data_IF_385856229976
#
_entry.id   IF_385856229976
#
_cell.length_a   1.000
_cell.length_b   1.000
_cell.length_c   1.000
_cell.angle_alpha   90.00
_cell.angle_beta   90.00
_cell.angle_gamma   90.00
#
_symmetry.space_group_name_H-M   'P 1'
#
loop_
_entity.id
_entity.type
_entity.pdbx_description
1 polymer ?
#
# COMPACT_ATOMS: atom_id res chain seq x y z
N UNK A 1 -33.45 15.03 -40.85
CA UNK A 1 -32.29 13.76 -40.74
C UNK A 1 -32.07 14.37 -39.16
N UNK A 2 -32.19 13.04 -38.62
CA UNK A 2 -31.51 12.99 -37.01
C UNK A 2 -29.88 12.88 -36.82
N UNK A 3 -29.53 13.54 -36.19
CA UNK A 3 -28.49 13.65 -35.45
C UNK A 3 -28.55 12.31 -34.23
N UNK A 4 -27.95 11.13 -34.34
CA UNK A 4 -27.47 10.13 -33.27
C UNK A 4 -26.07 10.38 -32.75
N UNK A 5 -26.29 11.21 -31.51
CA UNK A 5 -25.35 11.30 -30.78
C UNK A 5 -24.89 9.63 -29.53
N UNK A 6 -23.88 9.15 -30.02
CA UNK A 6 -23.94 7.68 -29.53
C UNK A 6 -23.23 8.03 -27.96
N UNK A 7 -24.01 7.67 -26.73
CA UNK A 7 -23.60 8.05 -25.47
C UNK A 7 -22.36 7.12 -25.30
N UNK A 8 -21.26 7.95 -25.01
CA UNK A 8 -19.75 7.12 -24.45
C UNK A 8 -20.64 5.96 -23.16
N UNK A 9 -20.44 4.49 -23.44
CA UNK A 9 -20.51 4.18 -22.23
C UNK A 9 -19.54 4.15 -20.88
N UNK A 10 -19.65 5.20 -20.10
CA UNK A 10 -19.18 4.61 -18.82
C UNK A 10 -19.21 3.05 -18.05
N UNK A 11 -17.97 2.83 -18.38
CA UNK A 11 -18.08 1.34 -17.61
C UNK A 11 -17.71 2.09 -15.98
N UNK A 12 -18.97 1.45 -15.51
CA UNK A 12 -18.81 1.06 -14.15
C UNK A 12 -17.59 0.26 -13.66
N UNK A 13 -16.58 0.54 -12.71
CA UNK A 13 -15.57 -0.50 -12.40
C UNK A 13 -16.14 -1.26 -11.33
N UNK A 14 -16.69 -2.30 -11.83
CA UNK A 14 -16.38 -4.01 -10.32
C UNK A 14 -15.64 -3.84 -10.42
N UNK A 15 -15.05 -3.87 -8.77
CA UNK A 15 -14.38 -4.63 -8.71
C UNK A 15 -14.07 -6.68 -9.44
N UNK A 16 -12.68 -6.48 -9.99
CA UNK A 16 -12.29 -7.82 -10.86
C UNK A 16 -12.10 -8.52 -9.95
N UNK A 17 -12.31 -8.96 -8.64
CA UNK A 17 -12.03 -10.13 -7.87
C UNK A 17 -10.50 -10.20 -7.97
N UNK A 18 -9.69 -9.44 -8.02
CA UNK A 18 -7.99 -9.40 -8.25
C UNK A 18 -7.67 -8.34 -7.09
N UNK A 19 -6.78 -9.38 -6.24
CA UNK A 19 -6.21 -8.30 -4.87
C UNK A 19 -4.54 -8.34 -4.88
N UNK A 20 -4.23 -9.35 -5.93
CA UNK A 20 -2.92 -9.75 -5.80
C UNK A 20 -2.03 -8.41 -6.79
N UNK A 21 -2.33 -7.13 -6.62
CA UNK A 21 -1.71 -6.19 -7.08
C UNK A 21 -0.18 -6.28 -6.83
N UNK A 22 0.55 -6.12 -7.57
CA UNK A 22 1.76 -5.82 -7.65
C UNK A 22 2.44 -4.28 -7.69
N UNK A 23 3.07 -3.78 -6.31
CA UNK A 23 3.95 -2.47 -6.15
C UNK A 23 4.62 -1.67 -7.41
N UNK A 24 4.03 -0.79 -7.86
CA UNK A 24 5.45 0.14 -8.50
C UNK A 24 6.73 -0.14 -8.52
N UNK A 25 7.68 -0.92 -9.38
CA UNK A 25 8.81 -1.26 -8.86
C UNK A 25 9.51 0.39 -8.38
N UNK A 26 9.42 1.14 -9.28
CA UNK A 26 10.56 2.91 -9.07
C UNK A 26 9.21 3.58 -7.54
N UNK A 27 8.57 2.92 -7.59
CA UNK A 27 7.65 3.65 -6.12
C UNK A 27 8.34 3.23 -4.89
N UNK A 28 8.70 1.69 -5.07
CA UNK A 28 9.02 0.76 -3.81
C UNK A 28 10.12 1.54 -4.03
N UNK A 29 11.60 1.00 -4.75
CA UNK A 29 12.76 1.28 -4.53
C UNK A 29 13.10 2.95 -3.99
N UNK A 30 12.56 3.85 -4.04
CA UNK A 30 12.46 5.13 -3.50
C UNK A 30 12.27 5.01 -2.19
N UNK A 31 11.38 4.29 -1.47
CA UNK A 31 10.98 4.20 -0.17
C UNK A 31 11.58 3.60 0.31
N UNK A 32 12.63 2.15 -0.40
CA UNK A 32 13.64 1.22 0.21
C UNK A 32 14.88 1.77 0.24
N UNK A 33 14.87 3.04 -0.32
CA UNK A 33 16.22 3.66 -0.36
C UNK A 33 16.34 4.66 1.14
N UNK A 34 14.94 4.59 1.46
CA UNK A 34 15.25 5.45 3.11
C UNK A 34 14.86 4.47 4.14
N UNK A 35 14.62 3.54 4.15
CA UNK A 35 13.98 2.73 4.86
C UNK A 35 14.36 1.73 4.91
N UNK A 36 15.29 0.95 4.08
CA UNK A 36 15.74 -0.50 4.36
C UNK A 36 14.73 -1.49 4.55
N UNK A 37 13.63 -1.51 3.67
CA UNK A 37 12.81 -2.98 3.73
C UNK A 37 13.94 -3.91 4.01
N UNK A 38 13.47 -4.79 4.61
CA UNK A 38 14.19 -6.28 5.11
C UNK A 38 12.83 -7.12 4.61
N UNK A 39 11.67 -7.06 4.93
CA UNK A 39 10.53 -7.93 4.70
C UNK A 39 9.16 -7.65 4.05
N UNK A 40 9.15 -8.27 2.59
CA UNK A 40 8.13 -7.85 1.66
C UNK A 40 6.79 -8.87 2.56
N UNK A 41 6.16 -8.60 3.19
CA UNK A 41 5.03 -9.33 3.85
C UNK A 41 3.79 -9.63 3.23
N UNK A 42 3.59 -9.33 1.71
CA UNK A 42 2.16 -9.60 1.52
C UNK A 42 2.81 -9.73 -0.25
N UNK A 43 2.97 -10.52 -1.00
CA UNK A 43 3.36 -10.88 -1.99
C UNK A 43 3.26 -11.99 -2.30
N UNK A 44 3.71 -12.38 -3.76
CA UNK A 44 3.78 -13.86 -4.33
C UNK A 44 4.57 -13.55 -5.08
N UNK A 45 5.94 -15.03 -4.84
CA UNK A 45 7.14 -15.60 -5.27
C UNK A 45 7.56 -14.46 -5.99
N UNK A 46 7.29 -14.03 -7.75
CA UNK A 46 7.77 -13.70 -8.93
C UNK A 46 7.98 -12.64 -8.62
N UNK A 47 7.23 -11.20 -7.56
CA UNK A 47 7.11 -10.20 -7.09
C UNK A 47 7.01 -9.57 -6.07
N UNK A 48 8.08 -10.51 -5.30
CA UNK A 48 8.62 -10.60 -4.00
C UNK A 48 9.37 -8.83 -4.59
N UNK A 49 9.43 -8.25 -3.11
CA UNK A 49 10.16 -6.87 -2.99
C UNK A 49 11.50 -6.91 -2.21
N UNK A 50 11.55 -7.83 -1.55
CA UNK A 50 12.84 -8.16 -0.09
C UNK A 50 12.83 -9.47 -0.60
N UNK A 51 14.32 -9.76 -0.01
CA UNK A 51 14.76 -11.18 -0.15
C UNK A 51 14.20 -12.22 1.49
N UNK A 52 13.65 -11.63 2.22
CA UNK A 52 12.58 -12.31 3.18
C UNK A 52 11.18 -11.73 2.95
N UNK A 53 10.36 -12.40 2.37
CA UNK A 53 8.70 -12.33 1.85
C UNK A 53 8.02 -13.56 2.40
N UNK A 54 6.76 -13.05 2.41
CA UNK A 54 5.38 -14.30 2.88
C UNK A 54 4.60 -13.81 1.06
N UNK A 55 4.24 -15.15 0.70
CA UNK A 55 3.39 -15.72 -0.13
C UNK A 55 1.89 -15.77 0.54
N UNK A 56 0.96 -15.71 -0.43
CA UNK A 56 -0.78 -16.69 0.61
C UNK A 56 0.16 -17.86 1.31
N UNK A 57 0.99 -19.05 0.53
CA UNK A 57 1.22 -19.95 1.05
C UNK A 57 1.66 -20.13 2.78
N UNK A 58 2.29 -18.94 2.89
CA UNK A 58 3.37 -18.60 3.90
C UNK A 58 2.03 -18.73 5.28
N UNK A 59 1.07 -17.92 4.90
CA UNK A 59 -0.12 -17.10 5.77
C UNK A 59 0.58 -16.25 6.48
N UNK A 60 1.89 -15.13 6.24
CA UNK A 60 2.13 -13.85 6.77
C UNK A 60 1.27 -13.20 7.92
N UNK A 61 -0.18 -13.45 8.03
CA UNK A 61 -1.16 -12.93 9.12
C UNK A 61 -1.14 -13.85 10.46
N UNK A 62 -0.38 -15.21 10.11
CA UNK A 62 0.43 -15.60 10.92
C UNK A 62 1.52 -15.76 12.10
N UNK A 63 2.46 -14.88 10.90
CA UNK A 63 3.61 -15.32 11.01
C UNK A 63 4.01 -14.19 11.94
N UNK A 64 5.10 -14.33 12.64
CA UNK A 64 5.74 -13.16 13.46
C UNK A 64 6.95 -12.43 12.58
N UNK A 65 6.73 -11.03 12.62
CA UNK A 65 7.55 -10.46 11.52
C UNK A 65 8.52 -9.65 12.58
N UNK A 66 8.58 -9.99 13.77
CA UNK A 66 9.72 -9.35 14.58
C UNK A 66 9.79 -7.91 14.49
N UNK A 67 11.48 -7.05 14.42
CA UNK A 67 11.81 -6.12 14.57
C UNK A 67 12.14 -5.82 12.98
N UNK A 68 11.55 -6.67 12.11
CA UNK A 68 11.69 -6.04 10.74
C UNK A 68 11.32 -4.65 10.19
N UNK A 69 12.11 -4.22 9.08
CA UNK A 69 11.35 -3.26 8.47
C UNK A 69 10.43 -3.39 6.80
N UNK A 70 9.14 -3.29 7.38
CA UNK A 70 8.13 -4.23 6.49
C UNK A 70 7.56 -3.36 5.80
N UNK A 71 7.82 -3.84 3.93
CA UNK A 71 7.01 -3.54 3.33
C UNK A 71 5.43 -4.00 3.07
N UNK A 72 4.42 -3.40 2.98
CA UNK A 72 2.89 -3.94 2.85
C UNK A 72 2.12 -3.55 1.79
N UNK A 73 2.10 -4.02 0.80
CA UNK A 73 0.77 -4.35 0.05
C UNK A 73 -0.46 -4.95 -0.10
N UNK A 74 -1.27 -4.94 0.92
CA UNK A 74 -2.05 -6.08 1.10
C UNK A 74 -3.11 -6.12 0.27
N UNK A 75 -3.87 -7.18 0.39
CA UNK A 75 -5.20 -7.74 -0.63
C UNK A 75 -6.06 -6.30 -0.16
N UNK A 76 -6.70 -5.78 -0.58
CA UNK A 76 -7.44 -4.69 -0.26
C UNK A 76 -8.88 -4.94 0.11
N UNK A 77 -9.42 -6.77 -0.09
CA UNK A 77 -10.85 -6.98 0.07
C UNK A 77 -10.68 -7.38 1.92
N UNK A 78 -9.45 -7.82 2.73
CA UNK A 78 -9.39 -7.70 3.91
C UNK A 78 -8.94 -6.62 4.88
N UNK A 79 -7.94 -5.06 4.14
CA UNK A 79 -7.87 -4.00 4.96
C UNK A 79 -7.89 -4.08 6.39
N UNK A 80 -8.83 -4.69 7.03
CA UNK A 80 -8.88 -4.53 8.63
C UNK A 80 -7.83 -5.49 9.17
N UNK A 81 -8.07 -7.33 8.84
CA UNK A 81 -7.30 -7.73 9.51
C UNK A 81 -5.88 -7.29 9.10
N UNK A 82 -5.20 -6.97 8.29
CA UNK A 82 -4.06 -6.48 7.73
C UNK A 82 -3.50 -4.89 8.73
N UNK A 83 -4.59 -4.61 8.77
CA UNK A 83 -4.17 -3.06 9.25
C UNK A 83 -3.98 -3.23 11.04
N UNK A 84 -4.64 -4.50 11.23
CA UNK A 84 -4.40 -5.08 12.47
C UNK A 84 -3.13 -5.39 12.92
N UNK A 85 -2.58 -6.69 12.43
CA UNK A 85 -1.54 -7.40 12.04
C UNK A 85 -0.68 -6.15 12.37
N UNK A 86 -0.31 -5.31 11.51
CA UNK A 86 0.52 -4.17 11.35
C UNK A 86 0.78 -3.37 11.82
N UNK A 87 -0.08 -3.17 13.08
CA UNK A 87 -0.59 -2.47 14.53
C UNK A 87 0.23 -3.31 15.59
N UNK A 88 -0.23 -4.77 15.67
CA UNK A 88 0.63 -5.52 16.67
C UNK A 88 1.68 -5.75 16.46
N UNK A 89 2.49 -5.98 14.73
CA UNK A 89 3.84 -6.07 14.98
C UNK A 89 4.56 -4.83 15.30
N UNK A 90 3.72 -3.45 14.66
CA UNK A 90 4.44 -2.14 14.75
C UNK A 90 4.66 -1.97 16.62
N UNK A 91 3.72 -2.55 17.63
CA UNK A 91 3.97 -2.12 18.93
C UNK A 91 5.04 -3.73 19.16
N UNK A 92 5.32 -4.35 18.65
CA UNK A 92 6.05 -5.79 18.91
C UNK A 92 7.70 -4.94 18.85
N UNK A 93 7.54 -4.13 17.93
CA UNK A 93 8.88 -3.67 17.30
C UNK A 93 9.25 -3.32 16.16
N UNK A 94 8.41 -3.71 15.32
CA UNK A 94 8.48 -3.85 13.93
C UNK A 94 8.52 -2.08 13.50
N UNK A 95 8.40 -1.84 12.09
CA UNK A 95 8.49 -0.86 11.32
C UNK A 95 7.79 -1.17 10.17
N UNK A 96 6.73 -0.87 9.98
CA UNK A 96 5.67 -0.99 9.13
C UNK A 96 5.40 0.18 8.17
N UNK A 97 5.57 0.40 7.14
CA UNK A 97 4.97 1.10 5.54
C UNK A 97 4.00 0.34 4.68
N UNK A 98 2.74 1.05 4.72
CA UNK A 98 1.55 -0.12 4.13
C UNK A 98 0.82 1.07 3.08
N UNK A 99 1.15 0.54 1.77
CA UNK A 99 0.60 1.32 0.46
C UNK A 99 -1.56 0.38 0.11
N UNK A 100 -2.06 1.27 0.62
CA UNK A 100 -3.59 1.16 0.46
C UNK A 100 -4.41 2.23 -0.22
N UNK A 101 -5.52 1.74 -0.78
CA UNK A 101 -6.36 2.90 -1.19
C UNK A 101 -7.05 3.92 -0.29
N UNK A 102 -6.75 4.97 -0.87
CA UNK A 102 -7.24 6.38 0.36
C UNK A 102 -8.71 6.33 0.28
N UNK A 103 -9.47 5.31 1.14
CA UNK A 103 -11.04 5.14 1.62
C UNK A 103 -11.12 5.75 2.81
N UNK A 104 -11.16 7.41 3.27
CA UNK A 104 -10.82 7.80 4.35
C UNK A 104 -12.54 7.38 5.15
N UNK A 105 -13.64 6.86 4.21
CA UNK A 105 -15.15 6.79 4.80
C UNK A 105 -14.86 5.65 5.66
N UNK A 106 -13.90 4.57 5.10
CA UNK A 106 -14.35 2.69 5.58
C UNK A 106 -13.80 3.06 7.05
N UNK A 107 -13.68 1.76 7.78
CA UNK A 107 -13.47 1.47 9.49
C UNK A 107 -12.45 0.99 9.62
N UNK A 108 -11.63 0.23 8.26
CA UNK A 108 -10.30 0.52 8.15
C UNK A 108 -9.50 1.28 8.09
N UNK A 109 -9.89 2.49 7.61
CA UNK A 109 -9.19 3.64 7.62
C UNK A 109 -9.44 4.73 8.86
N UNK A 110 -10.85 5.02 9.17
CA UNK A 110 -10.97 5.57 10.41
C UNK A 110 -10.93 5.12 11.94
N UNK A 111 -10.46 3.33 11.95
CA UNK A 111 -10.15 3.31 13.44
C UNK A 111 -8.20 2.68 13.24
N UNK A 112 -8.01 2.73 12.22
CA UNK A 112 -6.54 2.25 12.21
C UNK A 112 -5.27 3.41 11.44
N UNK A 113 -6.08 3.70 10.45
CA UNK A 113 -5.24 4.68 9.58
C UNK A 113 -4.62 6.15 10.12
N UNK A 114 -5.90 6.66 10.67
CA UNK A 114 -6.36 7.76 10.97
C UNK A 114 -5.88 8.04 12.81
N UNK A 115 -5.74 7.11 13.43
CA UNK A 115 -5.94 6.79 15.09
C UNK A 115 -4.30 6.32 15.49
N UNK A 116 -3.69 5.62 14.93
CA UNK A 116 -2.80 4.91 15.11
C UNK A 116 -1.28 4.95 14.73
N UNK A 117 -1.17 5.65 13.17
CA UNK A 117 -0.39 5.70 12.47
C UNK A 117 0.54 7.14 12.93
N UNK A 118 1.53 6.87 12.89
CA UNK A 118 2.48 8.03 13.10
C UNK A 118 2.59 8.86 12.09
N UNK A 119 2.10 8.71 10.77
CA UNK A 119 1.94 9.91 9.65
C UNK A 119 1.40 8.52 8.81
N UNK A 120 0.60 9.59 7.33
CA UNK A 120 -0.18 9.30 6.78
C UNK A 120 0.47 10.68 5.63
N UNK A 121 0.52 9.64 4.23
CA UNK A 121 1.05 10.54 2.98
C UNK A 121 -0.08 10.01 1.97
N UNK A 122 -1.21 10.71 1.45
CA UNK A 122 -1.95 10.86 0.78
C UNK A 122 -1.03 11.52 -0.45
N UNK A 123 -1.17 10.16 -1.54
CA UNK A 123 -0.25 10.59 -2.79
C UNK A 123 -0.86 11.18 -3.62
N UNK A 124 0.12 12.19 -3.98
CA UNK A 124 -0.72 13.01 -5.14
C UNK A 124 -0.41 12.24 -6.51
N UNK A 125 -1.78 11.98 -7.31
CA UNK A 125 -1.84 11.57 -8.73
C UNK A 125 -2.67 9.73 -8.15
N UNK A 126 -2.46 9.09 -9.04
CA UNK A 126 -2.72 7.80 -9.08
C UNK A 126 -1.71 6.91 -9.74
N UNK A 127 -1.32 5.80 -9.00
CA UNK A 127 -0.37 4.93 -8.99
C UNK A 127 -0.98 3.81 -10.27
N UNK A 128 0.16 3.24 -10.89
CA UNK A 128 -0.11 2.11 -12.05
C UNK A 128 0.71 0.85 -11.43
N UNK A 129 -0.35 -0.04 -10.42
CA UNK A 129 0.05 -1.20 -10.23
C UNK A 129 0.46 -2.50 -11.40
N UNK A 130 1.24 -2.96 -11.02
CA UNK A 130 1.56 -4.51 -12.03
C UNK A 130 0.97 -4.99 -11.58
N UNK A 131 0.43 -6.66 -12.67
CA UNK A 131 -0.11 -7.78 -12.44
C UNK A 131 1.16 -8.88 -12.37
N UNK A 132 1.02 -9.76 -11.50
CA UNK A 132 2.30 -10.64 -11.23
C UNK A 132 2.47 -11.67 -12.43
N UNK A 133 1.03 -12.14 -13.49
CA UNK A 133 1.62 -12.46 -14.67
C UNK A 133 2.24 -11.70 -15.93
N UNK A 134 2.05 -10.35 -15.48
CA UNK A 134 3.11 -8.87 -16.05
C UNK A 134 3.69 -8.33 -15.23
N UNK A 135 4.48 -7.94 -14.42
CA UNK A 135 5.19 -7.42 -13.72
C UNK A 135 5.66 -5.72 -13.93
N UNK A 136 6.40 -5.71 -14.92
CA UNK A 136 6.99 -4.97 -16.04
C UNK A 136 5.71 -3.86 -16.95
N UNK A 137 4.97 -4.78 -16.78
CA UNK A 137 3.98 -3.72 -18.07
C UNK A 137 3.33 -2.81 -17.28
N UNK A 138 3.44 -1.95 -18.58
CA UNK A 138 2.55 -0.42 -17.81
C UNK A 138 1.20 -0.76 -18.00
N UNK A 139 0.75 -0.67 -16.76
CA UNK A 139 -1.03 -0.73 -16.54
C UNK A 139 -1.98 1.12 -16.59
N UNK A 140 -2.78 0.84 -16.81
CA UNK A 140 -3.84 1.73 -16.37
C UNK A 140 -3.77 2.50 -15.14
N UNK A 141 -3.68 3.85 -15.08
CA UNK A 141 -3.74 4.37 -13.34
C UNK A 141 -4.64 3.58 -12.88
N UNK A 142 -4.40 3.26 -11.63
CA UNK A 142 -5.81 2.81 -10.68
C UNK A 142 -6.88 3.46 -10.49
N UNK A 143 -7.92 3.23 -10.28
CA UNK A 143 -9.50 3.79 -10.23
C UNK A 143 -9.49 4.56 -8.79
N UNK A 144 -8.63 4.46 -7.98
CA UNK A 144 -8.53 4.64 -6.72
C UNK A 144 -7.64 5.75 -6.57
N UNK A 145 -7.31 6.57 -5.51
CA UNK A 145 -6.40 7.12 -4.74
C UNK A 145 -5.55 6.11 -3.98
N UNK A 146 -4.62 6.40 -4.04
CA UNK A 146 -3.42 6.01 -2.73
C UNK A 146 -2.78 6.67 -1.61
N UNK A 147 -2.79 6.29 -0.34
CA UNK A 147 -1.88 6.53 0.16
C UNK A 147 -0.90 5.36 1.13
N UNK A 148 0.19 6.39 2.40
CA UNK A 148 1.15 4.93 2.48
C UNK A 148 0.50 5.63 3.94
N UNK A 149 0.61 4.10 4.82
CA UNK A 149 0.35 4.66 5.95
C UNK A 149 1.25 3.88 6.77
N UNK A 150 2.23 4.98 7.54
CA UNK A 150 3.66 4.98 8.06
C UNK A 150 3.25 4.37 9.41
N UNK A 151 3.86 3.55 10.23
CA UNK A 151 4.27 3.02 11.53
C UNK A 151 5.92 3.19 11.58
N UNK A 152 6.47 4.19 12.12
CA UNK A 152 8.24 4.14 12.79
C UNK A 152 8.02 5.31 13.61
N UNK A 153 8.48 4.85 14.53
CA UNK A 153 8.94 5.26 15.98
C UNK A 153 9.95 6.42 15.60
N UNK A 154 10.86 6.25 15.16
CA UNK A 154 12.02 6.49 14.57
C UNK A 154 11.64 7.34 13.20
N UNK A 155 10.22 8.25 13.12
CA UNK A 155 10.61 8.81 11.54
C UNK A 155 11.58 10.08 11.82
N UNK A 156 11.94 10.35 10.42
CA UNK A 156 13.08 11.03 10.37
C UNK A 156 12.46 12.21 9.69
N UNK A 157 13.38 13.42 9.49
CA UNK A 157 12.88 14.31 8.83
C UNK A 157 12.80 14.35 7.29
N UNK A 158 14.23 13.28 6.78
CA UNK A 158 14.47 12.80 5.73
C UNK A 158 13.66 12.64 4.98
N UNK A 159 12.98 11.97 5.93
CA UNK A 159 11.24 10.63 5.31
C UNK A 159 10.07 11.49 5.13
N UNK A 160 9.80 12.24 6.17
CA UNK A 160 8.95 13.58 6.23
C UNK A 160 9.21 14.01 4.84
N UNK A 161 10.14 14.74 5.02
CA UNK A 161 10.54 15.17 3.09
C UNK A 161 10.08 14.63 1.91
N UNK A 162 10.43 13.30 2.25
CA UNK A 162 10.47 12.64 1.09
C UNK A 162 8.57 12.42 0.80
N UNK A 163 8.22 11.84 1.58
CA UNK A 163 6.67 11.72 1.61
C UNK A 163 5.79 13.22 1.51
N UNK A 164 6.34 14.44 1.81
CA UNK A 164 5.81 15.32 1.21
C UNK A 164 5.97 16.15 -0.24
N UNK A 165 6.97 15.43 -1.10
CA UNK A 165 7.32 15.30 -2.24
C UNK A 165 6.09 14.55 -3.14
N UNK A 166 5.75 13.78 -2.40
CA UNK A 166 4.64 12.26 -3.20
C UNK A 166 3.25 12.82 -2.80
N UNK A 167 2.96 13.94 -1.92
CA UNK A 167 1.93 14.33 -1.81
C UNK A 167 1.48 15.20 -0.42
N UNK A 168 0.12 15.31 -0.22
CA UNK A 168 -0.01 15.74 1.27
C UNK A 168 0.31 14.92 3.25
N UNK A 169 0.93 15.59 3.45
CA UNK A 169 1.53 14.82 4.62
C UNK A 169 0.55 15.13 5.67
N UNK A 170 0.22 14.17 6.75
CA UNK A 170 -0.38 14.49 7.94
C UNK A 170 -0.04 13.58 9.20
N UNK A 171 0.85 14.04 9.91
CA UNK A 171 1.22 13.44 10.89
C UNK A 171 0.10 13.51 12.28
N UNK A 172 0.30 12.24 12.84
CA UNK A 172 -0.28 11.94 14.49
C UNK A 172 0.46 12.91 15.38
N UNK A 173 0.25 14.07 16.08
CA UNK A 173 0.99 14.86 16.91
C UNK A 173 0.80 14.07 18.65
#
# INVERSE_FOLDING_TARGET
>A
MSKKDASKKHSVHFSTGKDNWTTPKDFFEDLDELWGFTLDAACVDETALCDNFFTPEDDSLSQDWGNNIVWLNPPYSDLKTWLSKAVDAYNNGATVVILVPSRTDTIAFQDYAAKICDCICFIKGRLRFGIPEEPDKKTDSAPFPSCLIVLDKYLTTAKINYLKSLGLVMKNL
#
